data_IF_556007431258
#
_entry.id   IF_556007431258
#
_cell.length_a   1.000
_cell.length_b   1.000
_cell.length_c   1.000
_cell.angle_alpha   90.00
_cell.angle_beta   90.00
_cell.angle_gamma   90.00
#
_symmetry.space_group_name_H-M   'P 1'
#
loop_
_entity.id
_entity.type
_entity.pdbx_description
1 polymer ?
#
# COMPACT_ATOMS: atom_id res chain seq x y z
N UNK A 1 17.12 4.62 -15.92
CA UNK A 1 15.70 3.86 -15.48
C UNK A 1 14.58 4.55 -14.64
N UNK A 2 13.41 3.99 -15.03
CA UNK A 2 12.19 4.95 -15.08
C UNK A 2 11.88 4.44 -13.70
N UNK A 3 11.91 5.26 -12.98
CA UNK A 3 11.08 4.87 -11.33
C UNK A 3 9.71 4.23 -11.34
N UNK A 4 9.34 5.12 -12.57
CA UNK A 4 7.59 4.99 -12.64
C UNK A 4 7.39 3.04 -12.89
N UNK A 5 8.27 3.31 -13.80
CA UNK A 5 7.96 1.78 -14.43
C UNK A 5 8.40 0.61 -13.59
N UNK A 6 10.04 0.90 -12.47
CA UNK A 6 10.01 -0.35 -11.23
C UNK A 6 9.13 -0.17 -10.58
N UNK A 7 7.89 0.55 -10.26
CA UNK A 7 7.28 0.83 -8.90
C UNK A 7 6.18 -0.54 -9.56
N UNK A 8 5.53 0.02 -10.78
CA UNK A 8 4.57 -0.65 -11.52
C UNK A 8 5.29 -2.17 -11.28
N UNK A 9 6.56 -2.64 -11.87
CA UNK A 9 6.74 -3.93 -12.01
C UNK A 9 6.78 -4.47 -10.59
N UNK A 10 7.09 -3.35 -9.93
CA UNK A 10 6.89 -4.61 -8.03
C UNK A 10 5.49 -4.04 -7.90
N UNK A 11 4.83 -3.73 -8.34
CA UNK A 11 3.01 -3.66 -8.06
C UNK A 11 2.80 -4.92 -8.78
N UNK A 12 3.07 -5.29 -9.98
CA UNK A 12 2.39 -5.93 -10.78
C UNK A 12 2.95 -7.24 -10.19
N UNK A 13 4.22 -7.47 -9.61
CA UNK A 13 4.79 -9.06 -9.12
C UNK A 13 3.73 -9.26 -7.67
N UNK A 14 3.61 -8.48 -6.99
CA UNK A 14 2.87 -8.76 -5.89
C UNK A 14 1.15 -8.70 -5.59
N UNK A 15 0.72 -8.70 -6.93
CA UNK A 15 -0.89 -7.35 -7.00
C UNK A 15 -1.68 -8.76 -6.81
N UNK A 16 -1.63 -9.64 -6.99
CA UNK A 16 -2.32 -11.15 -7.10
C UNK A 16 -2.58 -11.61 -5.74
N UNK A 17 -1.19 -11.27 -5.18
CA UNK A 17 -0.56 -12.20 -3.66
C UNK A 17 -0.83 -11.29 -2.77
N UNK A 18 -1.19 -10.25 -3.00
CA UNK A 18 -1.15 -9.44 -1.36
C UNK A 18 -2.59 -8.46 -0.82
N UNK A 19 -3.91 -9.10 -2.03
CA UNK A 19 -4.83 -8.85 -1.48
C UNK A 19 -5.79 -10.44 -1.40
N UNK A 20 -6.46 -9.87 -0.65
CA UNK A 20 -8.14 -11.04 -0.12
C UNK A 20 -8.66 -11.62 -1.82
N UNK A 21 -8.83 -12.43 -2.04
CA UNK A 21 -9.00 -13.50 -3.31
C UNK A 21 -10.36 -12.48 -3.43
N UNK A 22 -11.11 -12.22 -2.57
CA UNK A 22 -12.76 -11.40 -2.99
C UNK A 22 -12.49 -10.30 -3.70
N UNK A 23 -11.12 -9.74 -3.60
CA UNK A 23 -11.36 -8.23 -3.74
C UNK A 23 -10.69 -7.85 -4.78
N UNK A 24 -10.88 -6.47 -5.92
CA UNK A 24 -10.21 -6.58 -7.28
C UNK A 24 -9.09 -5.06 -7.28
N UNK A 25 -7.99 -5.28 -7.41
CA UNK A 25 -6.65 -4.02 -7.67
C UNK A 25 -8.20 -3.60 -9.11
N UNK A 26 -8.14 -2.34 -8.83
CA UNK A 26 -8.17 -1.43 -10.32
C UNK A 26 -7.25 -0.42 -10.68
N UNK A 27 -6.81 -0.28 -11.52
CA UNK A 27 -5.42 -0.49 -11.43
C UNK A 27 -5.26 1.16 -12.86
N UNK A 28 -4.39 1.83 -13.00
CA UNK A 28 -4.89 2.89 -13.58
C UNK A 28 -4.67 2.64 -14.81
N UNK A 29 -5.20 3.36 -16.06
CA UNK A 29 -4.95 2.30 -17.30
C UNK A 29 -5.85 1.10 -17.53
N UNK A 30 -6.54 0.50 -16.90
CA UNK A 30 -7.35 -0.83 -16.98
C UNK A 30 -8.70 -0.84 -17.57
N UNK A 31 -8.85 0.79 -18.18
CA UNK A 31 -10.02 0.67 -18.73
C UNK A 31 -10.99 2.02 -17.82
N UNK A 32 -11.93 2.18 -18.39
CA UNK A 32 -12.54 3.36 -17.74
C UNK A 32 -13.53 3.05 -16.54
N UNK A 33 -13.83 1.85 -16.16
CA UNK A 33 -14.56 1.75 -14.62
C UNK A 33 -12.68 1.65 -13.92
N UNK A 34 -11.98 1.22 -14.25
CA UNK A 34 -10.85 1.71 -12.73
C UNK A 34 -10.25 2.63 -13.09
N UNK A 35 -10.67 3.64 -13.59
CA UNK A 35 -10.00 4.84 -14.11
C UNK A 35 -11.21 5.70 -13.14
N UNK A 36 -12.54 5.04 -13.76
CA UNK A 36 -13.25 6.06 -12.47
C UNK A 36 -13.60 5.99 -10.94
N UNK A 37 -13.21 4.56 -10.41
CA UNK A 37 -12.87 3.98 -9.39
C UNK A 37 -11.52 4.69 -8.27
N UNK A 38 -10.23 5.11 -9.09
CA UNK A 38 -9.75 6.05 -8.70
C UNK A 38 -9.78 7.14 -8.68
N UNK A 39 -10.33 7.78 -9.72
CA UNK A 39 -11.02 9.74 -10.00
C UNK A 39 -12.01 9.63 -8.92
N UNK A 40 -12.69 8.81 -8.58
CA UNK A 40 -13.99 8.81 -7.64
C UNK A 40 -13.30 8.96 -6.05
N UNK A 41 -12.33 8.01 -5.48
CA UNK A 41 -11.61 7.72 -4.19
C UNK A 41 -11.16 9.44 -4.49
N UNK A 42 -10.51 9.81 -5.04
CA UNK A 42 -9.55 11.10 -5.16
C UNK A 42 -10.56 12.01 -4.42
N UNK A 43 -11.12 12.11 -5.56
CA UNK A 43 -12.68 13.32 -4.83
C UNK A 43 -13.35 13.44 -4.02
N UNK A 44 -13.59 12.34 -3.49
CA UNK A 44 -14.27 12.14 -2.23
C UNK A 44 -13.64 12.25 -1.45
N UNK A 45 -12.66 12.48 -1.14
CA UNK A 45 -11.46 12.66 -0.14
C UNK A 45 -11.11 14.42 -0.41
N UNK A 46 -11.14 14.69 -1.39
CA UNK A 46 -10.44 15.86 -1.68
C UNK A 46 -8.83 15.87 -1.79
N UNK A 47 -8.30 15.26 -2.19
CA UNK A 47 -7.19 14.97 -2.45
C UNK A 47 -6.64 16.01 -3.44
N UNK A 48 -5.04 16.17 -2.99
CA UNK A 48 -4.35 17.12 -3.47
C UNK A 48 -3.16 16.15 -4.54
N UNK A 49 -3.96 15.53 -5.44
CA UNK A 49 -3.35 14.53 -5.68
C UNK A 49 -4.12 14.02 -7.37
N UNK A 50 -3.19 14.21 -8.38
CA UNK A 50 -4.08 13.46 -9.78
C UNK A 50 -4.23 12.37 -10.00
N UNK A 51 -4.84 11.88 -10.78
CA UNK A 51 -5.10 10.42 -11.21
C UNK A 51 -3.96 9.60 -11.68
N UNK A 52 -2.90 10.34 -12.42
CA UNK A 52 -2.03 9.72 -12.97
C UNK A 52 -0.69 9.67 -12.35
N UNK A 53 -1.04 9.91 -10.89
CA UNK A 53 -0.09 9.49 -9.94
C UNK A 53 -0.62 8.36 -9.00
N UNK A 54 -1.15 7.49 -9.53
CA UNK A 54 -2.19 6.16 -8.75
C UNK A 54 -1.62 5.14 -9.74
N UNK A 55 -1.28 4.45 -8.80
CA UNK A 55 -1.06 2.71 -9.65
C UNK A 55 -2.11 1.94 -9.61
N UNK A 56 -2.71 2.24 -8.34
CA UNK A 56 -3.79 0.54 -8.28
C UNK A 56 -5.01 1.52 -7.13
N UNK A 57 -6.15 1.13 -7.02
CA UNK A 57 -6.94 1.18 -6.07
C UNK A 57 -7.36 -0.22 -5.33
N UNK A 58 -7.68 -0.42 -4.01
CA UNK A 58 -8.41 -1.80 -3.83
C UNK A 58 -9.32 -1.10 -3.12
N UNK A 59 -10.76 -1.32 -3.93
CA UNK A 59 -12.15 -0.56 -3.07
C UNK A 59 -12.51 -2.10 -2.02
N UNK A 60 -12.61 -1.29 -0.82
CA UNK A 60 -13.16 -2.74 0.06
C UNK A 60 -14.13 -2.29 0.68
N UNK A 61 -14.98 -1.62 0.07
CA UNK A 61 -16.87 -1.30 0.15
C UNK A 61 -17.58 -2.34 -0.46
N UNK A 62 -18.40 -2.92 0.60
CA UNK A 62 -19.54 -4.12 -0.01
C UNK A 62 -19.88 -3.36 -1.45
N UNK A 63 -20.34 -2.00 -1.09
CA UNK A 63 -21.19 -2.04 -2.69
C UNK A 63 -20.03 -1.06 -3.67
N UNK A 64 -19.13 -1.62 -3.59
CA UNK A 64 -18.34 -0.95 -4.36
C UNK A 64 -18.40 0.75 -4.94
N UNK A 65 -18.32 1.26 -3.61
CA UNK A 65 -18.64 2.98 -3.80
C UNK A 65 -17.31 3.59 -3.65
N UNK A 66 -16.01 3.06 -3.65
CA UNK A 66 -14.63 3.73 -3.92
C UNK A 66 -14.56 4.69 -2.59
N UNK A 67 -15.55 4.75 -1.28
CA UNK A 67 -15.11 5.36 -0.04
C UNK A 67 -14.35 4.47 1.15
N UNK A 68 -14.29 3.93 0.63
CA UNK A 68 -12.94 3.22 1.88
C UNK A 68 -12.24 2.05 0.70
N UNK A 69 -10.78 2.01 1.22
CA UNK A 69 -10.06 1.01 0.56
C UNK A 69 -8.36 1.53 0.58
N UNK A 70 -7.74 1.33 0.03
CA UNK A 70 -6.33 1.37 -0.59
C UNK A 70 -6.17 1.99 -1.60
N UNK A 71 -5.58 3.40 -2.33
CA UNK A 71 -4.82 4.15 -3.00
C UNK A 71 -3.76 4.03 -3.10
N UNK A 72 -2.66 3.27 -4.36
CA UNK A 72 -1.33 2.81 -3.85
C UNK A 72 -0.82 3.56 -5.14
N UNK A 73 0.21 5.12 -4.81
CA UNK A 73 0.49 6.01 -5.64
C UNK A 73 1.72 5.73 -5.67
N UNK A 74 2.71 6.49 -6.83
CA UNK A 74 4.14 6.83 -6.81
C UNK A 74 5.21 6.82 -5.72
N UNK A 75 4.89 7.50 -4.65
CA UNK A 75 4.88 8.31 -3.60
C UNK A 75 4.66 7.62 -2.15
N UNK A 76 3.40 6.96 -2.24
CA UNK A 76 3.16 6.63 -0.90
C UNK A 76 1.84 5.95 -1.02
N UNK A 77 0.89 5.38 0.00
CA UNK A 77 0.13 4.75 -0.18
C UNK A 77 -1.28 5.52 0.91
N UNK A 78 -1.91 5.40 0.31
CA UNK A 78 -3.33 6.38 0.99
C UNK A 78 -4.16 5.14 1.84
N UNK A 79 -5.03 5.23 2.89
CA UNK A 79 -5.78 4.42 3.58
C UNK A 79 -6.48 4.88 3.91
N UNK A 80 -7.96 4.25 3.68
CA UNK A 80 -9.22 4.31 4.58
C UNK A 80 -9.81 3.75 4.99
N UNK A 81 -9.55 3.03 6.15
CA UNK A 81 -10.40 1.99 7.03
C UNK A 81 -11.63 2.06 7.57
N UNK A 82 -12.15 1.78 7.77
CA UNK A 82 -13.24 1.77 8.36
C UNK A 82 -13.12 2.52 9.92
N UNK A 83 -14.19 3.22 9.83
CA UNK A 83 -14.75 3.97 11.17
C UNK A 83 -13.18 4.35 11.26
N UNK A 84 -12.45 4.56 10.58
CA UNK A 84 -11.21 5.54 10.81
C UNK A 84 -10.93 6.71 9.70
N UNK A 85 -9.98 7.34 10.17
CA UNK A 85 -9.77 8.84 9.30
C UNK A 85 -8.49 7.98 8.07
N UNK A 86 -8.86 8.80 6.83
CA UNK A 86 -8.06 8.56 6.32
C UNK A 86 -6.25 8.99 6.49
N UNK A 87 -5.56 8.47 6.51
CA UNK A 87 -3.99 8.48 6.87
C UNK A 87 -3.43 8.23 5.26
N UNK A 88 -2.06 8.74 5.33
CA UNK A 88 -1.22 8.74 4.38
C UNK A 88 0.17 7.97 4.60
N UNK A 89 0.68 7.52 4.16
CA UNK A 89 1.88 6.36 4.00
C UNK A 89 2.92 6.69 3.16
N UNK A 90 3.60 7.62 3.65
CA UNK A 90 4.84 8.50 2.51
C UNK A 90 5.84 7.31 2.39
N UNK A 91 6.35 6.97 1.24
CA UNK A 91 7.55 5.82 0.90
C UNK A 91 8.81 6.30 1.70
N UNK A 92 8.97 7.72 1.25
CA UNK A 92 10.51 8.74 1.80
C UNK A 92 10.59 8.08 3.29
N UNK A 93 8.90 8.07 4.05
CA UNK A 93 9.50 8.11 5.59
C UNK A 93 9.33 6.78 6.49
N UNK A 94 9.28 5.95 5.20
CA UNK A 94 9.39 4.29 5.70
C UNK A 94 10.56 3.78 5.85
N UNK A 95 10.56 2.86 6.89
CA UNK A 95 12.14 2.01 6.99
C UNK A 95 11.95 0.92 6.45
N UNK A 96 10.38 0.12 6.36
CA UNK A 96 10.08 -1.28 6.14
C UNK A 96 8.81 -1.83 6.69
N UNK A 97 8.08 -2.38 6.41
CA UNK A 97 7.08 -3.25 7.12
C UNK A 97 7.34 -4.82 7.56
N UNK A 98 6.87 -4.99 8.38
CA UNK A 98 7.04 -6.46 8.91
C UNK A 98 5.58 -6.88 9.61
N UNK A 99 5.37 -8.27 9.97
CA UNK A 99 4.35 -9.12 10.70
C UNK A 99 4.87 -9.84 11.58
N UNK A 100 3.66 -9.34 12.95
CA UNK A 100 4.14 -9.72 13.80
C UNK A 100 3.50 -11.17 14.72
N UNK A 101 3.78 -11.83 15.13
CA UNK A 101 2.81 -13.17 15.94
C UNK A 101 2.34 -12.05 17.18
N UNK A 102 0.98 -12.35 17.48
CA UNK A 102 0.12 -12.11 18.24
C UNK A 102 -0.15 -13.23 19.26
N UNK A 103 0.09 -12.98 20.44
CA UNK A 103 0.29 -14.22 21.49
C UNK A 103 -0.49 -13.50 22.21
N UNK A 104 -1.77 -14.75 23.24
CA UNK A 104 -2.44 -14.00 24.42
C UNK A 104 -1.72 -13.99 25.23
N UNK A 105 -2.48 -14.12 26.64
CA UNK A 105 -2.26 -14.12 27.82
C UNK A 105 -1.53 -15.26 28.36
N UNK A 106 -2.79 -16.74 27.79
CA UNK A 106 -2.03 -18.08 27.87
C UNK A 106 -0.80 -18.11 27.44
N UNK A 107 -0.16 -17.47 26.21
CA UNK A 107 1.00 -18.11 25.77
C UNK A 107 0.10 -18.78 24.22
N UNK A 108 -0.56 -18.64 23.87
CA UNK A 108 -1.28 -18.81 22.29
C UNK A 108 -1.14 -17.97 21.33
N UNK A 109 -0.84 -18.60 20.19
CA UNK A 109 -0.55 -17.89 19.16
C UNK A 109 -2.35 -17.97 18.68
N UNK A 110 -3.08 -15.80 18.46
CA UNK A 110 -4.09 -15.78 17.98
C UNK A 110 -4.25 -15.03 16.68
N UNK A 111 -3.02 -14.78 16.23
CA UNK A 111 -2.86 -14.32 14.74
C UNK A 111 -1.63 -14.00 14.73
N UNK A 112 -1.46 -12.62 13.74
CA UNK A 112 -0.56 -11.84 13.21
C UNK A 112 -0.90 -10.50 12.93
N UNK A 113 -0.61 -9.00 13.12
CA UNK A 113 -0.43 -7.80 12.98
C UNK A 113 0.76 -7.84 11.95
N UNK A 114 0.26 -6.58 10.89
CA UNK A 114 1.49 -5.80 9.83
C UNK A 114 1.51 -4.61 10.55
N UNK A 115 2.67 -4.25 10.58
CA UNK A 115 3.19 -3.07 11.09
C UNK A 115 4.30 -2.77 9.53
N UNK A 116 3.66 -0.93 9.81
CA UNK A 116 5.08 -0.16 9.20
C UNK A 116 5.34 0.62 10.14
N UNK A 117 7.05 0.53 9.68
CA UNK A 117 7.79 1.18 10.59
C UNK A 117 8.48 2.55 10.14
N UNK A 118 8.37 3.23 10.59
CA UNK A 118 9.31 4.77 10.13
C UNK A 118 10.70 5.09 11.03
N UNK A 119 11.24 5.85 9.46
CA UNK A 119 12.76 6.12 9.65
C UNK A 119 12.65 7.08 11.24
N UNK A 120 11.67 7.28 11.56
CA UNK A 120 11.57 8.06 13.04
C UNK A 120 11.88 7.10 14.45
N UNK A 121 11.70 5.92 13.58
CA UNK A 121 11.43 5.11 15.05
C UNK A 121 10.55 4.76 15.63
N UNK A 122 9.10 5.55 15.18
CA UNK A 122 7.90 5.55 15.39
C UNK A 122 7.30 4.16 14.31
N UNK A 123 6.05 3.55 14.42
CA UNK A 123 5.56 2.12 13.88
C UNK A 123 3.83 2.12 13.80
N UNK A 124 3.19 1.85 13.16
CA UNK A 124 1.75 2.02 12.90
C UNK A 124 1.57 0.57 12.32
N UNK A 125 0.45 0.43 12.90
CA UNK A 125 -0.56 -1.15 12.41
C UNK A 125 -1.38 -0.91 11.74
N UNK A 126 -1.45 -1.80 10.83
CA UNK A 126 -2.45 -1.45 9.83
C UNK A 126 -3.56 -2.55 9.93
N UNK A 127 -4.68 -2.11 9.50
CA UNK A 127 -6.11 -2.78 9.27
C UNK A 127 -5.72 -3.79 8.37
N UNK A 128 -5.81 -4.82 8.75
CA UNK A 128 -5.34 -6.27 7.43
C UNK A 128 -6.55 -6.99 7.19
N UNK A 129 -7.63 -6.49 7.52
CA UNK A 129 -8.90 -7.73 6.65
C UNK A 129 -8.84 -7.77 5.10
N UNK A 130 -8.65 -7.34 4.96
CA UNK A 130 -8.67 -6.69 3.30
C UNK A 130 -7.13 -7.11 2.70
N UNK A 131 -6.44 -7.12 2.92
CA UNK A 131 -4.54 -7.62 2.61
C UNK A 131 -4.20 -8.84 3.27
N UNK A 132 -3.26 -9.33 2.26
CA UNK A 132 -2.41 -10.59 2.76
C UNK A 132 -0.98 -10.12 3.20
N UNK A 133 -1.44 -9.98 4.51
CA UNK A 133 0.42 -9.12 5.06
C UNK A 133 0.87 -9.75 5.00
N UNK A 134 1.39 -10.65 5.21
CA UNK A 134 3.40 -11.62 4.51
C UNK A 134 3.07 -10.48 3.51
N UNK A 135 2.89 -10.89 2.05
CA UNK A 135 2.40 -10.34 0.99
C UNK A 135 2.46 -8.75 0.79
N UNK A 136 2.03 -8.28 1.79
CA UNK A 136 1.80 -6.60 1.65
C UNK A 136 3.33 -6.35 2.08
N UNK A 137 3.59 -6.81 2.83
CA UNK A 137 4.95 -6.30 3.65
C UNK A 137 6.08 -6.62 2.48
N UNK A 138 6.44 -7.32 2.31
CA UNK A 138 7.13 -7.38 0.99
C UNK A 138 7.19 -6.92 0.12
N UNK A 139 5.75 -6.34 -0.73
CA UNK A 139 5.49 -5.24 -1.18
C UNK A 139 6.00 -3.64 -0.85
N UNK A 140 5.88 -3.88 0.49
CA UNK A 140 6.61 -2.01 0.93
C UNK A 140 8.08 -2.10 0.89
N UNK A 141 7.98 -3.48 1.40
CA UNK A 141 10.08 -3.75 1.81
C UNK A 141 10.47 -3.43 0.03
N UNK A 142 10.06 -4.15 -0.78
CA UNK A 142 10.48 -4.01 -2.21
C UNK A 142 10.08 -2.73 -2.65
N UNK A 143 9.47 -1.87 -2.50
CA UNK A 143 9.66 -0.24 -2.52
C UNK A 143 10.19 0.45 -2.08
N UNK A 144 10.59 0.37 -0.71
CA UNK A 144 11.41 1.11 0.01
C UNK A 144 12.74 0.46 -0.28
N UNK A 145 13.53 -0.39 -0.94
CA UNK A 145 14.43 -1.33 -1.16
C UNK A 145 14.72 -0.44 -2.57
N UNK A 146 13.94 -0.45 -3.30
CA UNK A 146 14.04 0.34 -4.95
C UNK A 146 14.60 2.15 -4.17
N UNK A 147 13.74 2.77 -3.00
CA UNK A 147 14.03 4.12 -2.93
C UNK A 147 15.15 4.48 -2.39
N UNK A 148 15.96 3.16 -1.36
CA UNK A 148 17.31 3.52 -0.52
C UNK A 148 18.04 3.04 -1.65
N UNK A 149 17.84 1.97 -2.55
CA UNK A 149 18.66 1.98 -3.69
C UNK A 149 18.77 2.88 -5.02
N UNK A 150 17.94 3.89 -5.03
CA UNK A 150 18.27 5.20 -5.68
C UNK A 150 19.07 6.42 -4.97
N UNK A 151 18.94 6.12 -3.86
CA UNK A 151 19.44 7.37 -2.73
C UNK A 151 20.95 6.94 -2.54
N UNK A 152 21.22 5.58 -3.07
CA UNK A 152 22.89 4.78 -2.86
C UNK A 152 23.50 4.65 -4.09
N UNK A 153 22.67 4.84 -5.10
CA UNK A 153 23.25 4.13 -6.27
C UNK A 153 24.37 5.58 -7.29
N UNK A 154 24.58 5.91 -5.94
CA UNK A 154 26.49 6.79 -6.14
C UNK A 154 27.55 6.26 -5.98
N UNK A 155 28.72 6.54 -5.79
CA UNK A 155 29.85 6.65 -5.58
C UNK A 155 29.75 5.12 -5.46
N UNK A 156 29.20 5.02 -4.07
CA UNK A 156 29.22 3.70 -3.35
C UNK A 156 28.93 2.33 -3.92
N UNK A 157 28.14 2.53 -5.30
CA UNK A 157 27.89 1.63 -6.21
C UNK A 157 29.01 0.81 -6.92
N UNK A 158 30.34 0.97 -6.72
CA UNK A 158 31.30 0.44 -7.21
C UNK A 158 31.73 -0.92 -6.53
#
# INVERSE_FOLDING_TARGET
MDFREDMCRIFNKYAGSMKMRSLKWYSRGGGSSADRKIERFIRYFVLPIKADEAISFLDTTVLKTAREGMLLTFSGILVKEPLNKLYYLEYEKIKGAEVREVINEDGWLTGTDLYVLFKDGTERKLFDGYIKKEFFAEYINAVTALLNGSDHAGPEAG
#
